data_IF_702922776853
#
_entry.id   IF_702922776853
#
_cell.length_a   1.000
_cell.length_b   1.000
_cell.length_c   1.000
_cell.angle_alpha   90.00
_cell.angle_beta   90.00
_cell.angle_gamma   90.00
#
_symmetry.space_group_name_H-M   'P 1'
#
loop_
_entity.id
_entity.type
_entity.pdbx_description
1 polymer ?
#
# COMPACT_ATOMS: atom_id res chain seq x y z
N UNK A 1 -3.52 -46.87 23.63
CA UNK A 1 -4.22 -45.85 23.17
C UNK A 1 -2.82 -44.68 22.30
N UNK A 2 -3.05 -45.19 20.82
CA UNK A 2 -1.67 -44.46 20.16
C UNK A 2 -1.65 -42.88 19.74
N UNK A 3 -0.78 -42.84 19.17
CA UNK A 3 0.73 -43.26 18.54
C UNK A 3 0.89 -41.85 17.58
N UNK A 4 2.55 -42.17 17.93
CA UNK A 4 3.34 -41.66 16.64
C UNK A 4 3.29 -40.08 16.52
N UNK A 5 5.06 -39.48 16.83
CA UNK A 5 6.05 -39.45 15.85
C UNK A 5 5.49 -38.30 14.85
N UNK A 6 5.97 -37.15 15.08
CA UNK A 6 7.16 -36.42 13.68
C UNK A 6 7.50 -35.14 13.93
N UNK A 7 9.13 -35.41 13.09
CA UNK A 7 10.39 -34.42 13.11
C UNK A 7 9.60 -33.77 11.79
N UNK A 8 10.13 -32.67 11.95
CA UNK A 8 9.58 -31.55 10.60
C UNK A 8 10.37 -30.17 10.90
N UNK A 9 11.28 -29.89 10.61
CA UNK A 9 12.21 -28.34 9.40
C UNK A 9 10.69 -28.13 8.73
N UNK A 10 10.16 -26.82 8.75
CA UNK A 10 9.59 -26.25 7.82
C UNK A 10 9.65 -24.72 7.53
N UNK A 11 10.70 -24.95 7.46
CA UNK A 11 11.02 -23.72 6.05
C UNK A 11 10.11 -22.51 6.05
N UNK A 12 9.13 -21.79 7.02
CA UNK A 12 8.20 -20.91 6.52
C UNK A 12 8.88 -19.96 6.10
N UNK A 13 9.37 -20.10 5.00
CA UNK A 13 9.42 -18.90 3.65
C UNK A 13 7.71 -18.97 3.03
N UNK A 14 6.91 -18.43 3.82
CA UNK A 14 5.50 -18.10 3.36
C UNK A 14 5.90 -16.88 2.71
N UNK A 15 5.61 -16.62 1.67
CA UNK A 15 5.23 -15.90 0.53
C UNK A 15 4.60 -14.46 1.35
N UNK A 16 5.39 -13.38 1.70
CA UNK A 16 5.24 -11.92 1.61
C UNK A 16 3.93 -12.09 0.06
N UNK A 17 2.90 -12.90 0.44
CA UNK A 17 1.75 -12.31 -0.46
C UNK A 17 1.82 -10.76 -0.65
N UNK A 18 1.88 -10.23 -1.60
CA UNK A 18 1.97 -8.54 -2.24
C UNK A 18 0.74 -8.37 -1.50
N UNK A 19 0.61 -8.10 0.01
CA UNK A 19 -0.49 -7.09 0.68
C UNK A 19 0.30 -5.95 0.35
N UNK A 20 -0.91 -5.34 -1.05
CA UNK A 20 -0.51 -4.39 -1.50
C UNK A 20 -0.12 -2.97 -0.77
N UNK A 21 1.35 -2.51 -0.89
CA UNK A 21 2.08 -2.07 -0.20
C UNK A 21 1.38 -0.38 0.46
N UNK A 22 1.28 -0.14 1.11
CA UNK A 22 0.55 1.31 1.59
C UNK A 22 1.77 1.95 0.62
N UNK A 23 1.14 3.16 -0.29
CA UNK A 23 2.01 3.98 -0.72
C UNK A 23 1.43 5.80 -0.58
N UNK A 24 2.53 6.34 -0.27
CA UNK A 24 2.02 7.79 -0.53
C UNK A 24 1.79 7.95 -2.00
N UNK A 25 0.37 8.56 -2.36
CA UNK A 25 -0.23 9.25 -3.30
C UNK A 25 -0.20 10.43 -3.51
N UNK A 26 0.21 10.85 -4.95
CA UNK A 26 -0.16 12.26 -5.41
C UNK A 26 -1.50 12.56 -6.06
N UNK A 27 -2.09 13.58 -5.68
CA UNK A 27 -3.03 13.32 -6.68
C UNK A 27 -3.95 15.12 -7.01
N UNK A 28 -4.29 15.12 -8.25
CA UNK A 28 -4.58 15.88 -8.71
C UNK A 28 -6.13 16.03 -9.72
N UNK A 29 -7.07 17.38 -9.17
CA UNK A 29 -8.25 16.79 -9.10
C UNK A 29 -8.68 17.37 -10.80
N UNK A 30 -9.38 17.18 -11.64
CA UNK A 30 -9.32 17.19 -12.85
C UNK A 30 -10.45 18.50 -13.07
N UNK A 31 -11.00 18.32 -12.16
CA UNK A 31 -12.12 19.46 -11.89
C UNK A 31 -11.51 20.98 -11.24
N UNK A 32 -11.45 20.98 -10.10
CA UNK A 32 -10.74 21.76 -9.31
C UNK A 32 -9.32 22.15 -9.42
N UNK A 33 -8.14 21.36 -9.98
CA UNK A 33 -6.94 21.34 -10.62
C UNK A 33 -5.90 21.54 -8.86
N UNK A 34 -6.45 21.06 -7.62
CA UNK A 34 -6.92 20.91 -6.65
C UNK A 34 -5.11 19.65 -6.57
N UNK A 35 -4.51 19.68 -5.66
CA UNK A 35 -3.34 18.87 -5.67
C UNK A 35 -3.21 18.41 -4.39
N UNK A 36 -2.99 17.49 -3.68
CA UNK A 36 -2.76 16.97 -2.07
C UNK A 36 -1.75 15.37 -2.73
N UNK A 37 -1.34 15.27 -1.14
CA UNK A 37 -0.82 13.77 -1.65
C UNK A 37 -1.19 12.92 0.16
N UNK A 38 -1.46 11.71 -0.18
CA UNK A 38 -1.89 11.23 1.19
C UNK A 38 -1.02 9.63 0.97
N UNK A 39 -0.89 9.53 2.45
CA UNK A 39 0.00 7.99 2.86
C UNK A 39 -0.64 6.86 3.10
N UNK A 40 -2.13 7.46 2.73
CA UNK A 40 -2.95 5.64 3.12
C UNK A 40 -3.60 5.89 1.55
N UNK A 41 -2.82 5.16 0.53
CA UNK A 41 -3.07 5.36 -0.33
C UNK A 41 -2.77 3.90 -0.81
N UNK A 42 -3.75 3.47 -2.39
CA UNK A 42 -3.58 2.36 -1.90
C UNK A 42 -3.60 2.34 -3.87
N UNK A 43 -2.93 1.48 -4.83
CA UNK A 43 -2.52 1.77 -6.42
C UNK A 43 -3.82 1.92 -7.03
N UNK A 44 -4.67 1.12 -6.69
CA UNK A 44 -6.21 0.67 -7.41
C UNK A 44 -7.18 1.52 -7.10
N UNK A 45 -6.94 2.78 -5.82
CA UNK A 45 -7.69 3.18 -5.01
C UNK A 45 -7.69 4.73 -4.95
N UNK A 46 -8.84 5.60 -5.27
CA UNK A 46 -8.80 6.36 -5.45
C UNK A 46 -9.49 7.34 -4.12
N UNK A 47 -9.19 8.35 -4.18
CA UNK A 47 -9.54 8.83 -2.66
C UNK A 47 -10.81 10.88 -3.43
N UNK A 48 -11.58 10.61 -2.66
CA UNK A 48 -12.68 11.79 -2.87
C UNK A 48 -11.33 13.30 -2.88
N UNK A 49 -11.83 13.93 -3.72
CA UNK A 49 -11.86 15.46 -3.70
C UNK A 49 -12.48 16.03 -3.11
N UNK A 50 -12.06 17.11 -1.93
CA UNK A 50 -12.91 17.52 -0.92
C UNK A 50 -13.65 18.41 -1.18
N UNK A 51 -13.50 18.97 -2.49
CA UNK A 51 -14.35 20.41 -3.11
C UNK A 51 -15.07 20.02 -4.06
N UNK A 52 -14.66 18.67 -4.73
CA UNK A 52 -15.44 18.74 -6.20
C UNK A 52 -16.17 17.18 -5.93
N UNK A 53 -16.10 16.72 -4.50
CA UNK A 53 -16.57 15.10 -3.93
C UNK A 53 -16.80 14.46 -5.27
N UNK A 54 -15.76 14.16 -5.76
CA UNK A 54 -15.38 13.47 -6.69
C UNK A 54 -13.84 12.39 -6.51
N UNK A 55 -14.32 11.10 -6.96
CA UNK A 55 -12.95 9.81 -6.82
C UNK A 55 -11.96 10.38 -7.88
N UNK A 56 -10.39 10.86 -7.04
CA UNK A 56 -9.64 10.91 -7.94
C UNK A 56 -8.13 9.85 -7.89
N UNK A 57 -8.00 9.11 -9.10
CA UNK A 57 -6.56 8.21 -8.67
C UNK A 57 -5.39 8.99 -8.61
N UNK A 58 -4.62 8.48 -7.80
CA UNK A 58 -3.17 9.16 -7.77
C UNK A 58 -2.34 9.24 -9.07
N UNK A 59 -2.21 10.06 -9.65
CA UNK A 59 -1.23 10.25 -10.35
C UNK A 59 0.33 9.61 -10.16
N UNK A 60 0.86 9.54 -9.22
CA UNK A 60 2.32 9.22 -8.74
C UNK A 60 2.10 8.57 -7.51
N UNK A 61 2.49 7.39 -7.25
CA UNK A 61 2.61 6.56 -6.00
C UNK A 61 3.99 6.34 -5.32
N UNK A 62 4.85 6.54 -4.30
CA UNK A 62 5.93 6.55 -3.92
C UNK A 62 5.45 5.21 -2.80
N UNK A 63 6.46 4.42 -2.85
CA UNK A 63 6.39 3.26 -1.93
C UNK A 63 6.91 3.61 -0.11
N UNK A 64 6.38 3.86 0.64
CA UNK A 64 6.81 3.73 1.88
C UNK A 64 8.29 3.58 2.56
N UNK A 65 8.43 2.37 1.99
CA UNK A 65 9.92 1.44 2.53
C UNK A 65 10.86 2.58 1.96
N UNK A 66 11.05 3.48 1.23
CA UNK A 66 11.86 4.26 0.53
C UNK A 66 12.46 5.24 1.54
N UNK A 67 11.23 5.51 2.52
CA UNK A 67 11.37 6.86 3.81
C UNK A 67 12.21 6.27 4.67
N UNK A 68 12.26 4.84 4.98
CA UNK A 68 13.21 4.80 6.48
C UNK A 68 14.91 4.52 5.84
N UNK A 69 14.81 3.46 4.77
CA UNK A 69 16.17 3.26 4.20
C UNK A 69 17.59 4.31 4.03
N UNK A 70 16.80 5.51 3.61
CA UNK A 70 17.66 6.92 4.06
C UNK A 70 18.71 7.68 5.22
N UNK A 71 17.70 7.10 6.46
CA UNK A 71 18.33 8.02 7.96
C UNK A 71 18.88 6.69 9.01
N UNK A 72 19.47 5.69 8.21
CA UNK A 72 20.34 5.16 9.14
C UNK A 72 21.72 5.20 8.85
#
# INVERSE_FOLDING_TARGET
MGNTVTNGNTDSSRKVEEKEKRCFGQYKCPKCERRWSSGNTWPNMGQQCEKCLIFVLPYSTVPLENFFVKNA
#
